data_IF_189541613702
#
_entry.id   IF_189541613702
#
_cell.length_a   1.000
_cell.length_b   1.000
_cell.length_c   1.000
_cell.angle_alpha   90.00
_cell.angle_beta   90.00
_cell.angle_gamma   90.00
#
_symmetry.space_group_name_H-M   'P 1'
#
loop_
_entity.id
_entity.type
_entity.pdbx_description
1 polymer ?
#
# COMPACT_ATOMS: atom_id res chain seq x y z
N UNK A 1 -14.28 21.21 -0.92
CA UNK A 1 -13.05 20.31 -0.33
C UNK A 1 -11.73 20.53 -0.95
N UNK A 2 -10.87 20.17 -0.45
CA UNK A 2 -9.49 20.52 -0.68
C UNK A 2 -9.44 20.68 -2.64
N UNK A 3 -10.14 19.68 -3.77
CA UNK A 3 -9.58 19.64 -4.98
C UNK A 3 -10.97 21.01 -5.49
N UNK A 4 -12.14 21.31 -4.81
CA UNK A 4 -13.06 22.65 -5.17
C UNK A 4 -12.23 23.85 -4.75
N UNK A 5 -11.32 23.81 -3.24
CA UNK A 5 -10.71 24.93 -3.00
C UNK A 5 -9.67 25.39 -4.23
N UNK A 6 -8.97 24.38 -4.36
CA UNK A 6 -8.11 24.25 -5.74
C UNK A 6 -8.62 25.38 -6.91
N UNK A 7 -9.59 24.64 -7.43
CA UNK A 7 -10.27 24.81 -8.62
C UNK A 7 -10.92 26.28 -8.51
N UNK A 8 -11.59 26.98 -7.50
CA UNK A 8 -12.08 28.20 -7.08
C UNK A 8 -10.65 29.06 -7.17
N UNK A 9 -9.18 28.71 -6.56
CA UNK A 9 -8.66 30.00 -6.63
C UNK A 9 -7.08 29.48 -7.30
N UNK A 10 -7.40 28.83 -8.32
CA UNK A 10 -6.34 28.15 -9.25
C UNK A 10 -5.01 27.81 -8.86
N UNK A 11 -5.64 27.22 -8.03
CA UNK A 11 -4.45 25.96 -7.22
C UNK A 11 -4.28 24.67 -7.73
N UNK A 12 -3.13 24.01 -8.39
CA UNK A 12 -2.94 22.57 -8.57
C UNK A 12 -3.30 22.03 -7.92
N UNK A 13 -3.96 21.03 -7.41
CA UNK A 13 -4.07 19.83 -6.48
C UNK A 13 -4.40 18.75 -6.41
N UNK A 14 -3.64 17.65 -5.81
CA UNK A 14 -4.43 16.11 -6.39
C UNK A 14 -4.18 15.24 -5.06
N UNK A 15 -5.42 14.70 -5.20
CA UNK A 15 -5.41 13.81 -4.14
C UNK A 15 -4.42 12.14 -4.67
N UNK A 16 -3.45 11.83 -3.32
CA UNK A 16 -3.34 10.13 -3.93
C UNK A 16 -4.32 9.43 -2.87
N UNK A 17 -5.17 8.06 -2.91
CA UNK A 17 -5.77 7.69 -1.79
C UNK A 17 -5.26 6.14 -2.39
N UNK A 18 -3.90 5.87 -1.32
CA UNK A 18 -3.25 4.84 -1.25
C UNK A 18 -4.24 3.37 -0.40
N UNK A 19 -4.06 2.55 -0.82
CA UNK A 19 -4.18 1.17 0.00
C UNK A 19 -3.43 1.29 1.02
N UNK A 20 -3.38 0.52 1.19
CA UNK A 20 -2.25 -0.67 2.34
C UNK A 20 -0.78 -0.12 1.96
N UNK A 21 -0.02 0.33 2.72
CA UNK A 21 1.29 0.67 1.91
C UNK A 21 2.34 -0.20 2.74
N UNK A 22 3.00 -1.41 1.76
CA UNK A 22 4.02 -1.60 2.12
C UNK A 22 5.33 -1.09 1.66
N UNK A 23 6.51 -0.81 2.27
CA UNK A 23 7.53 -0.76 1.83
C UNK A 23 8.44 -0.40 3.32
N UNK A 24 10.40 0.06 3.38
CA UNK A 24 11.04 0.47 3.81
C UNK A 24 10.27 1.96 4.56
N UNK A 25 10.47 1.60 5.72
CA UNK A 25 10.31 3.28 6.52
C UNK A 25 11.34 4.50 6.13
N UNK A 26 11.34 5.84 5.86
CA UNK A 26 12.08 6.94 5.61
C UNK A 26 12.93 6.40 4.83
N UNK A 27 12.35 6.66 3.48
CA UNK A 27 13.11 6.04 2.26
C UNK A 27 14.16 6.95 2.16
N UNK A 28 15.04 6.92 1.95
CA UNK A 28 16.16 7.60 1.66
C UNK A 28 17.08 7.17 0.05
N UNK A 29 16.78 6.28 -0.08
CA UNK A 29 17.39 5.28 -1.17
C UNK A 29 16.79 5.35 -1.83
N UNK A 30 15.35 4.35 -1.90
CA UNK A 30 14.28 3.64 -2.99
C UNK A 30 13.06 4.14 -1.84
N UNK A 31 12.76 4.85 -3.10
CA UNK A 31 10.65 5.05 -3.09
C UNK A 31 9.60 4.06 -3.07
N UNK A 32 8.79 3.81 -2.20
CA UNK A 32 7.87 3.11 -2.30
C UNK A 32 6.61 3.41 -3.23
N UNK A 33 5.84 2.48 -4.13
CA UNK A 33 4.71 2.30 -5.51
C UNK A 33 4.58 3.87 -4.86
N UNK A 34 3.66 4.23 -3.80
CA UNK A 34 2.61 5.22 -3.54
C UNK A 34 4.10 6.81 -3.48
N UNK A 35 4.68 6.79 -3.14
CA UNK A 35 5.52 8.28 -3.34
C UNK A 35 6.10 8.50 -4.91
N UNK A 36 6.40 7.15 -5.43
CA UNK A 36 6.51 7.10 -6.63
C UNK A 36 5.54 7.26 -7.33
N UNK A 37 4.07 7.38 -7.46
CA UNK A 37 2.99 7.72 -8.27
C UNK A 37 3.00 8.93 -7.78
N UNK A 38 2.97 9.58 -6.16
CA UNK A 38 2.57 10.37 -6.04
C UNK A 38 3.81 11.55 -6.88
N UNK A 39 5.04 11.14 -6.92
CA UNK A 39 6.27 12.28 -7.10
C UNK A 39 5.72 12.12 -8.76
N UNK A 40 5.41 10.77 -9.73
CA UNK A 40 5.17 11.02 -11.39
C UNK A 40 3.92 11.86 -11.20
N UNK A 41 2.80 11.81 -10.89
CA UNK A 41 1.39 12.55 -10.91
C UNK A 41 2.12 14.62 -10.63
N UNK A 42 3.42 14.75 -9.65
CA UNK A 42 3.42 15.76 -9.48
C UNK A 42 4.30 16.43 -11.07
N UNK A 43 4.99 15.42 -11.44
CA UNK A 43 6.41 15.53 -12.39
C UNK A 43 5.93 15.73 -14.02
N UNK A 44 5.03 14.33 -14.18
CA UNK A 44 4.40 13.95 -15.39
C UNK A 44 3.07 14.88 -15.98
N UNK A 45 2.11 15.47 -15.38
CA UNK A 45 1.47 16.67 -15.31
C UNK A 45 0.04 16.03 -15.16
N UNK A 46 -0.52 15.10 -14.04
CA UNK A 46 -1.74 14.48 -13.82
C UNK A 46 -2.92 15.79 -13.35
N UNK A 47 -3.76 15.53 -14.08
CA UNK A 47 -4.54 16.75 -13.64
C UNK A 47 -4.93 17.15 -12.42
N UNK A 48 -5.28 18.15 -11.84
CA UNK A 48 -5.86 18.24 -10.51
C UNK A 48 -7.11 17.86 -10.16
N UNK A 49 -6.87 16.06 -10.07
CA UNK A 49 -8.00 15.44 -9.41
C UNK A 49 -7.08 14.16 -7.99
N UNK A 50 -8.14 13.71 -8.25
CA UNK A 50 -8.08 12.03 -7.04
C UNK A 50 -7.45 10.82 -8.47
N UNK A 51 -6.76 10.71 -7.82
CA UNK A 51 -6.06 9.31 -7.94
C UNK A 51 -6.11 8.28 -6.81
N UNK A 52 -6.31 6.67 -7.17
CA UNK A 52 -6.32 5.96 -6.44
C UNK A 52 -5.04 5.23 -7.05
N UNK A 53 -4.33 4.55 -5.55
CA UNK A 53 -3.21 3.93 -5.78
C UNK A 53 -3.22 2.75 -4.98
N UNK A 54 -3.50 1.62 -5.46
CA UNK A 54 -4.04 0.63 -5.13
C UNK A 54 -3.18 -0.50 -6.04
N UNK A 55 -2.81 -1.14 -5.91
CA UNK A 55 -2.56 -2.14 -6.88
C UNK A 55 -3.49 -3.17 -6.95
N UNK A 56 -3.48 -4.70 -6.82
CA UNK A 56 -4.61 -5.39 -7.31
C UNK A 56 -5.14 -5.64 -5.76
N UNK A 57 -6.39 -5.84 -5.46
CA UNK A 57 -6.99 -5.93 -3.97
C UNK A 57 -6.78 -7.37 -3.76
N UNK A 58 -6.59 -7.78 -2.67
CA UNK A 58 -5.99 -9.10 -2.17
C UNK A 58 -6.42 -9.58 -0.90
N UNK A 59 -6.85 -10.79 -0.62
CA UNK A 59 -7.67 -10.92 0.55
C UNK A 59 -6.66 -11.46 1.75
N UNK A 60 -6.84 -11.35 2.61
CA UNK A 60 -6.22 -11.39 3.93
C UNK A 60 -5.93 -12.29 4.09
N UNK A 61 -6.40 -13.99 3.92
CA UNK A 61 -6.19 -15.22 3.68
C UNK A 61 -4.84 -15.75 2.69
N UNK A 62 -4.82 -14.75 1.47
CA UNK A 62 -3.74 -14.73 0.00
C UNK A 62 -2.60 -14.20 0.64
N UNK A 63 -2.70 -12.94 1.68
CA UNK A 63 -1.75 -12.11 2.06
C UNK A 63 -0.95 -13.09 2.91
N UNK A 64 -1.75 -13.63 3.79
CA UNK A 64 -0.93 -14.91 4.87
C UNK A 64 -0.28 -15.92 3.61
N UNK A 65 -0.88 -16.76 2.73
CA UNK A 65 -0.73 -17.47 2.23
C UNK A 65 1.04 -16.86 1.35
N UNK A 66 0.59 -15.88 0.95
CA UNK A 66 1.84 -15.29 0.18
C UNK A 66 3.10 -15.08 1.35
N UNK A 67 2.61 -14.67 2.28
CA UNK A 67 3.68 -14.38 3.41
C UNK A 67 4.27 -15.95 3.77
N UNK A 68 3.80 -16.81 4.27
CA UNK A 68 4.07 -18.11 4.32
C UNK A 68 4.95 -18.79 3.54
N UNK A 69 4.50 -18.00 1.67
CA UNK A 69 5.79 -18.95 0.78
C UNK A 69 7.32 -18.28 1.06
N UNK A 70 6.55 -16.72 1.28
CA UNK A 70 8.37 -16.33 0.98
C UNK A 70 8.88 -16.47 1.98
N UNK A 71 8.20 -16.60 3.46
CA UNK A 71 9.21 -16.45 4.54
C UNK A 71 8.51 -17.88 5.72
N UNK A 72 8.86 -18.77 5.34
CA UNK A 72 8.50 -19.93 6.30
C UNK A 72 8.32 -19.86 7.48
N UNK A 73 9.62 -19.48 7.91
CA UNK A 73 10.41 -19.37 9.26
C UNK A 73 9.84 -18.74 10.27
N UNK A 74 9.08 -17.48 9.78
CA UNK A 74 8.16 -16.99 11.23
C UNK A 74 7.22 -17.29 11.83
N UNK A 75 6.68 -16.85 12.99
CA UNK A 75 5.37 -17.14 13.39
C UNK A 75 4.15 -16.39 12.79
N UNK A 76 3.39 -17.13 12.74
CA UNK A 76 2.15 -16.55 12.05
C UNK A 76 0.67 -16.76 12.34
N UNK A 77 -0.33 -15.89 12.56
CA UNK A 77 -1.67 -16.10 13.43
C UNK A 77 -2.33 -17.69 12.69
N UNK A 78 -2.92 -17.79 13.56
CA UNK A 78 -3.68 -19.27 12.64
C UNK A 78 -4.92 -19.20 12.45
N UNK A 79 -5.49 -18.09 13.38
CA UNK A 79 -6.99 -17.77 12.99
C UNK A 79 -6.98 -16.61 12.28
N UNK A 80 -7.29 -16.44 11.13
CA UNK A 80 -7.72 -15.14 10.82
C UNK A 80 -9.57 -14.68 10.60
N UNK A 81 -10.15 -13.97 10.92
CA UNK A 81 -10.86 -13.41 10.32
C UNK A 81 -10.99 -12.93 9.03
N UNK A 82 -12.12 -13.62 8.38
CA UNK A 82 -12.60 -12.82 6.70
C UNK A 82 -13.60 -11.56 6.90
N UNK A 83 -13.17 -10.85 6.86
CA UNK A 83 -13.98 -9.35 6.77
C UNK A 83 -15.00 -9.67 6.22
N UNK A 84 -14.85 -10.57 4.76
CA UNK A 84 -15.53 -10.14 3.36
C UNK A 84 -15.56 -8.65 2.99
N UNK A 85 -14.82 -7.61 3.47
CA UNK A 85 -15.00 -6.73 3.26
C UNK A 85 -14.45 -6.48 1.56
N UNK A 86 -15.24 -6.18 0.39
CA UNK A 86 -15.09 -6.19 -0.56
C UNK A 86 -14.90 -4.79 -0.79
N UNK A 87 -13.84 -4.11 -0.99
CA UNK A 87 -14.21 -2.57 -1.81
C UNK A 87 -13.66 -3.02 -2.91
N UNK A 88 -14.35 -2.52 -4.26
CA UNK A 88 -13.99 -2.80 -5.49
C UNK A 88 -13.16 -1.40 -5.43
N UNK A 89 -11.75 -1.02 -5.70
CA UNK A 89 -11.16 -0.09 -6.06
C UNK A 89 -9.94 -0.26 -7.50
N UNK A 90 -10.13 0.65 -8.34
CA UNK A 90 -9.28 0.79 -9.61
C UNK A 90 -8.39 1.29 -9.45
N UNK A 91 -6.98 1.46 -10.03
CA UNK A 91 -6.18 2.55 -9.82
C UNK A 91 -5.90 2.96 -11.55
N UNK A 92 -7.20 2.39 -12.51
CA UNK A 92 -7.01 2.54 -13.71
C UNK A 92 -6.60 4.00 -14.47
N UNK A 93 -7.35 5.06 -13.73
CA UNK A 93 -6.60 6.16 -14.04
C UNK A 93 -5.29 6.58 -14.10
N UNK A 94 -4.69 5.99 -12.97
CA UNK A 94 -3.07 6.19 -12.62
C UNK A 94 -2.39 5.42 -13.96
N UNK A 95 -2.86 4.32 -14.21
CA UNK A 95 -2.62 3.16 -15.09
C UNK A 95 -2.68 3.64 -16.49
N UNK A 96 -3.79 4.64 -16.78
CA UNK A 96 -3.90 5.16 -18.42
C UNK A 96 -2.93 6.27 -18.20
N UNK A 97 -2.31 7.05 -17.16
CA UNK A 97 -1.44 8.20 -17.22
C UNK A 97 0.15 7.09 -17.30
N UNK A 98 0.42 5.82 -18.07
CA UNK A 98 1.83 5.33 -17.75
C UNK A 98 2.35 4.83 -16.73
N UNK A 99 1.78 4.69 -15.52
CA UNK A 99 2.18 4.78 -13.97
C UNK A 99 2.42 2.84 -14.54
N UNK A 100 3.32 2.60 -14.19
CA UNK A 100 3.91 1.05 -14.10
C UNK A 100 4.00 0.84 -12.76
N UNK A 101 3.25 0.45 -11.37
CA UNK A 101 3.66 -0.09 -10.15
C UNK A 101 4.85 -1.17 -10.43
N UNK A 102 6.07 -1.62 -9.54
CA UNK A 102 6.24 -2.84 -9.10
C UNK A 102 5.63 -3.54 -8.41
N UNK A 103 6.69 -4.84 -9.05
CA UNK A 103 5.49 -6.11 -8.23
C UNK A 103 5.59 -5.88 -6.51
N UNK A 104 4.70 -6.81 -6.26
CA UNK A 104 4.31 -6.77 -4.74
C UNK A 104 4.84 -7.01 -3.90
N UNK A 105 5.62 -8.49 -4.47
CA UNK A 105 6.48 -9.46 -3.72
C UNK A 105 7.74 -8.31 -3.29
N UNK A 106 8.43 -7.72 -4.34
CA UNK A 106 9.56 -6.95 -4.30
C UNK A 106 9.49 -6.13 -2.98
N UNK A 107 8.16 -5.52 -3.34
CA UNK A 107 8.13 -4.35 -2.03
C UNK A 107 7.49 -4.71 -1.17
N UNK A 108 7.50 -6.25 -0.95
CA UNK A 108 7.07 -7.36 0.30
C UNK A 108 8.29 -7.37 0.93
N UNK A 109 9.29 -7.78 0.34
CA UNK A 109 10.65 -8.25 0.26
C UNK A 109 11.49 -7.07 0.89
N UNK A 110 11.46 -5.82 0.38
CA UNK A 110 12.39 -5.10 0.71
C UNK A 110 11.85 -4.44 2.37
N UNK A 111 10.30 -4.68 2.91
CA UNK A 111 10.08 -4.02 3.94
C UNK A 111 10.42 -5.20 4.95
N UNK A 112 10.32 -6.87 4.90
CA UNK A 112 10.88 -8.09 5.48
C UNK A 112 12.13 -7.33 5.95
N UNK A 113 13.21 -7.22 4.75
CA UNK A 113 14.51 -7.09 4.90
C UNK A 113 14.64 -5.94 5.70
N UNK A 114 14.31 -4.37 5.49
CA UNK A 114 14.18 -3.22 6.62
C UNK A 114 13.84 -3.56 7.98
N UNK A 115 12.81 -4.18 7.70
CA UNK A 115 12.17 -4.52 9.86
C UNK A 115 13.44 -5.75 10.15
N UNK A 116 13.71 -6.44 9.66
CA UNK A 116 14.60 -7.43 10.20
C UNK A 116 16.30 -6.70 10.62
N UNK A 117 16.83 -5.91 9.82
CA UNK A 117 17.98 -4.88 10.06
C UNK A 117 17.66 -3.67 10.88
N UNK A 118 16.20 -3.04 11.35
CA UNK A 118 16.12 -2.32 12.20
C UNK A 118 15.59 -3.09 13.74
N UNK A 119 15.60 -4.35 13.70
CA UNK A 119 15.31 -5.37 14.86
C UNK A 119 13.88 -4.98 15.51
N UNK A 120 12.97 -4.75 14.34
CA UNK A 120 11.54 -4.33 15.06
C UNK A 120 10.87 -5.96 14.64
N UNK A 121 11.22 -7.01 14.11
CA UNK A 121 10.75 -8.28 14.18
C UNK A 121 11.19 -9.14 15.66
N UNK A 122 10.79 -8.78 16.29
CA UNK A 122 10.66 -9.39 17.65
C UNK A 122 10.29 -11.51 17.55
N UNK A 123 10.03 -11.88 16.63
CA UNK A 123 9.34 -13.20 16.71
C UNK A 123 7.95 -13.41 17.49
N UNK A 124 7.08 -12.57 17.70
CA UNK A 124 6.02 -12.22 18.15
C UNK A 124 4.89 -12.17 16.89
N UNK A 125 3.92 -12.87 16.40
CA UNK A 125 2.63 -12.63 15.21
C UNK A 125 2.47 -11.42 15.60
N UNK A 126 2.54 -10.82 14.00
CA UNK A 126 1.84 -9.75 13.83
C UNK A 126 1.07 -9.52 14.46
N UNK A 127 0.75 -8.03 15.20
CA UNK A 127 -0.67 -7.86 15.73
C UNK A 127 -1.98 -7.45 14.63
N UNK A 128 -2.36 -7.51 14.40
CA UNK A 128 -3.28 -7.42 13.24
C UNK A 128 -4.11 -5.88 14.19
N UNK A 129 -4.41 -4.72 12.88
CA UNK A 129 -5.10 -3.55 13.56
C UNK A 129 -6.53 -4.13 14.43
N UNK A 130 -6.90 -3.03 15.09
CA UNK A 130 -8.17 -3.47 15.94
C UNK A 130 -9.18 -3.77 14.71
N UNK A 131 -9.81 -3.01 13.77
CA UNK A 131 -10.84 -3.32 12.77
C UNK A 131 -10.28 -4.76 12.28
N UNK A 132 -9.52 -5.88 12.48
CA UNK A 132 -9.47 -7.03 11.74
C UNK A 132 -9.27 -7.68 13.07
N UNK A 133 -9.17 -7.70 14.68
CA UNK A 133 -9.27 -8.22 15.41
C UNK A 133 -11.02 -8.33 15.67
N UNK A 134 -12.18 -7.77 15.77
CA UNK A 134 -12.92 -7.47 16.05
C UNK A 134 -14.40 -8.56 15.66
N UNK A 135 -13.69 -9.71 15.13
CA UNK A 135 -14.97 -10.56 14.65
C UNK A 135 -14.62 -12.06 15.03
N UNK A 136 -13.99 -11.98 16.34
CA UNK A 136 -14.19 -13.56 17.07
C UNK A 136 -15.21 -13.47 18.23
#
# INVERSE_FOLDING_TARGET
>A
MALEYGNRNGLHVVTVCPGIVFGPMLQTVQLNTTTKALLYIIQEVGPSERYICALEQMDLKDLLSLMKTMYPNYNYVDKMVDLDYKAEVTSEKLKNLGWKPRKREETFADSIEFFEKAGLLDGQPFRLPYLYRMAA
#
